data_IF_527345569343
#
_entry.id   IF_527345569343
#
_cell.length_a   1.000
_cell.length_b   1.000
_cell.length_c   1.000
_cell.angle_alpha   90.00
_cell.angle_beta   90.00
_cell.angle_gamma   90.00
#
_symmetry.space_group_name_H-M   'P 1'
#
loop_
_entity.id
_entity.type
_entity.pdbx_description
1 polymer ?
#
# COMPACT_ATOMS: atom_id res chain seq x y z
N UNK A 1 19.55 22.18 1.96
CA UNK A 1 19.50 20.51 1.59
C UNK A 1 18.89 19.60 2.79
N UNK A 2 17.50 19.12 2.94
CA UNK A 2 17.41 18.14 3.66
C UNK A 2 17.94 16.59 3.40
N UNK A 3 18.75 16.44 4.15
CA UNK A 3 19.66 15.00 3.61
C UNK A 3 18.88 14.05 3.79
N UNK A 4 18.18 13.96 4.99
CA UNK A 4 17.04 12.77 4.82
C UNK A 4 16.37 12.57 3.45
N UNK A 5 15.66 13.26 3.16
CA UNK A 5 14.91 13.51 1.99
C UNK A 5 15.90 13.46 0.09
N UNK A 6 17.09 13.60 0.46
CA UNK A 6 17.94 13.60 -0.62
C UNK A 6 17.69 12.01 -0.91
N UNK A 7 18.37 10.75 0.44
CA UNK A 7 18.45 9.52 0.65
C UNK A 7 17.36 8.64 -0.18
N UNK A 8 15.94 9.22 0.51
CA UNK A 8 15.06 8.55 0.33
C UNK A 8 14.62 8.38 -0.94
N UNK A 9 14.96 9.92 -1.79
CA UNK A 9 14.67 10.11 -3.48
C UNK A 9 15.54 8.83 -4.50
N UNK A 10 16.70 8.96 -3.59
CA UNK A 10 17.79 7.66 -4.18
C UNK A 10 17.26 6.06 -3.81
N UNK A 11 17.27 5.78 -3.03
CA UNK A 11 16.94 4.76 -2.77
C UNK A 11 15.43 3.97 -2.55
N UNK A 12 14.01 5.06 -2.93
CA UNK A 12 13.15 4.35 -3.11
C UNK A 12 12.51 4.42 -4.31
N UNK A 13 12.25 3.04 -5.05
CA UNK A 13 11.99 3.58 -6.58
C UNK A 13 10.50 3.78 -6.41
N UNK A 14 9.87 5.02 -7.55
CA UNK A 14 8.59 5.48 -7.42
C UNK A 14 8.15 4.90 -8.48
N UNK A 15 7.51 3.84 -7.73
CA UNK A 15 5.63 2.99 -8.11
C UNK A 15 4.96 4.16 -8.48
N UNK A 16 4.40 4.89 -9.87
CA UNK A 16 2.86 5.28 -10.16
C UNK A 16 2.00 4.42 -10.10
N UNK A 17 1.11 4.88 -9.15
CA UNK A 17 -0.25 4.17 -9.08
C UNK A 17 -1.19 5.15 -9.50
N UNK A 18 -2.74 4.59 -9.90
CA UNK A 18 -3.92 5.58 -10.14
C UNK A 18 -4.23 6.39 -9.07
N UNK A 19 -4.61 7.55 -8.87
CA UNK A 19 -4.85 8.26 -8.39
C UNK A 19 -6.25 7.42 -7.37
N UNK A 20 -6.42 7.91 -5.94
CA UNK A 20 -7.48 7.46 -5.26
C UNK A 20 -7.55 8.18 -3.54
N UNK A 21 -9.12 7.96 -3.54
CA UNK A 21 -9.16 9.00 -1.88
C UNK A 21 -9.67 8.23 -0.66
N UNK A 22 -10.22 8.48 0.01
CA UNK A 22 -10.79 7.84 1.47
C UNK A 22 -12.41 7.51 0.37
N UNK A 23 -12.65 6.51 0.63
CA UNK A 23 -14.19 6.26 0.50
C UNK A 23 -14.08 5.33 -1.10
N UNK A 24 -12.72 5.03 -1.92
CA UNK A 24 -12.56 4.00 -2.95
C UNK A 24 -12.79 2.72 -2.96
N UNK A 25 -13.16 2.27 -3.66
CA UNK A 25 -13.03 0.92 -3.50
C UNK A 25 -11.79 0.18 -4.40
N UNK A 26 -10.92 -0.01 -3.77
CA UNK A 26 -9.61 -0.65 -4.51
C UNK A 26 -9.07 -1.48 -4.21
N UNK A 27 -8.50 -2.67 -5.31
CA UNK A 27 -7.48 -3.72 -5.31
C UNK A 27 -6.34 -3.01 -4.84
N UNK A 28 -5.87 -3.91 -3.88
CA UNK A 28 -4.32 -4.11 -3.78
C UNK A 28 -3.75 -5.30 -3.74
N UNK A 29 -2.43 -5.59 -4.65
CA UNK A 29 -2.17 -6.49 -4.99
C UNK A 29 -0.69 -6.80 -4.04
N UNK A 30 -0.25 -7.85 -3.20
CA UNK A 30 0.62 -8.29 -2.66
C UNK A 30 1.32 -9.39 -3.28
N UNK A 31 2.51 -8.93 -3.13
CA UNK A 31 3.60 -10.22 -3.45
C UNK A 31 4.05 -10.97 -2.71
N UNK A 32 3.41 -12.26 -2.01
CA UNK A 32 3.97 -12.92 -0.91
C UNK A 32 5.08 -13.90 -1.38
N UNK A 33 6.13 -14.07 -0.96
CA UNK A 33 7.08 -14.79 -1.14
C UNK A 33 7.36 -15.80 0.38
N UNK A 34 6.53 -17.10 -0.03
CA UNK A 34 6.88 -17.88 1.11
C UNK A 34 7.96 -19.08 0.55
N UNK A 35 9.18 -19.09 1.48
CA UNK A 35 10.51 -19.46 1.07
C UNK A 35 10.73 -19.60 -0.50
N UNK A 36 10.81 -20.70 -1.17
CA UNK A 36 10.94 -20.85 -2.92
C UNK A 36 9.39 -20.20 -3.62
N UNK A 37 8.21 -20.32 -3.00
CA UNK A 37 7.01 -20.14 -3.68
C UNK A 37 6.72 -18.51 -3.66
N UNK A 38 6.45 -18.22 -4.60
CA UNK A 38 5.74 -16.78 -4.79
C UNK A 38 4.09 -16.75 -5.39
N UNK A 39 3.85 -16.24 -4.68
CA UNK A 39 2.21 -15.82 -5.21
C UNK A 39 1.68 -14.19 -4.86
N UNK A 40 0.62 -13.74 -5.57
CA UNK A 40 0.06 -12.98 -5.71
C UNK A 40 -1.22 -12.69 -4.92
N UNK A 41 -1.41 -11.95 -3.95
CA UNK A 41 -2.86 -11.82 -3.42
C UNK A 41 -3.60 -11.01 -3.18
N UNK A 42 -4.29 -10.80 -3.82
CA UNK A 42 -5.34 -9.44 -4.08
C UNK A 42 -5.97 -9.09 -2.83
N UNK A 43 -6.35 -8.12 -2.30
CA UNK A 43 -6.69 -7.32 -1.11
C UNK A 43 -7.84 -6.35 -1.46
N UNK A 44 -8.97 -6.82 -1.70
CA UNK A 44 -9.90 -5.66 -2.23
C UNK A 44 -10.78 -5.10 -1.28
N UNK A 45 -11.01 -3.76 -0.77
CA UNK A 45 -11.77 -3.28 -0.31
C UNK A 45 -11.77 -1.22 -0.37
N UNK A 46 -12.57 -1.14 1.15
CA UNK A 46 -12.71 0.32 1.01
C UNK A 46 -11.60 1.09 1.70
N UNK A 47 -11.10 1.71 1.08
CA UNK A 47 -9.75 3.28 1.32
C UNK A 47 -10.63 3.71 2.42
N UNK A 48 -10.28 3.55 4.05
CA UNK A 48 -10.61 4.34 5.19
C UNK A 48 -9.82 5.55 5.77
N UNK A 49 -8.02 5.46 5.03
CA UNK A 49 -7.71 6.20 5.56
C UNK A 49 -6.51 6.45 4.50
N UNK A 50 -6.24 7.56 3.82
CA UNK A 50 -4.51 8.50 3.41
C UNK A 50 -4.15 9.06 4.38
N UNK A 51 -2.59 9.35 4.75
CA UNK A 51 -1.61 9.78 5.68
C UNK A 51 -0.14 10.11 5.26
N UNK A 52 0.53 11.06 5.70
CA UNK A 52 1.77 11.23 5.04
C UNK A 52 2.13 11.40 3.26
N UNK A 53 3.17 11.52 3.30
CA UNK A 53 3.79 12.05 1.82
C UNK A 53 4.88 11.48 1.50
N UNK A 54 4.94 11.53 0.02
CA UNK A 54 6.46 10.91 -0.28
C UNK A 54 6.05 9.22 -0.01
N UNK A 55 7.58 8.75 -0.04
CA UNK A 55 7.78 7.91 0.60
C UNK A 55 7.17 6.91 1.91
N UNK A 56 6.88 7.81 2.92
CA UNK A 56 6.31 8.02 4.55
C UNK A 56 4.76 7.71 4.06
N UNK A 57 3.79 8.11 2.70
CA UNK A 57 2.69 8.33 3.03
C UNK A 57 2.20 6.69 2.72
N UNK A 58 1.01 6.66 3.71
CA UNK A 58 0.41 5.17 3.44
C UNK A 58 -0.97 5.30 3.46
N UNK A 59 -1.80 3.99 3.52
CA UNK A 59 -3.43 4.31 3.08
C UNK A 59 -3.73 3.02 3.82
N UNK A 60 -5.03 3.31 4.47
CA UNK A 60 -6.00 1.59 4.86
C UNK A 60 -6.89 1.08 4.12
N UNK A 61 -6.80 0.19 3.95
CA UNK A 61 -7.61 -0.63 2.70
C UNK A 61 -8.93 -1.32 3.78
N UNK A 62 -10.36 -1.35 4.56
CA UNK A 62 -10.73 -2.06 4.97
C UNK A 62 -11.82 -3.13 4.50
N UNK A 63 -12.19 -4.47 4.65
CA UNK A 63 -12.92 -5.00 4.14
C UNK A 63 -13.45 -6.26 5.39
N UNK A 64 -14.71 -6.76 5.09
CA UNK A 64 -15.35 -7.69 5.55
C UNK A 64 -14.91 -9.40 5.18
N UNK A 65 -14.08 -9.85 6.22
CA UNK A 65 -13.80 -11.29 5.37
C UNK A 65 -14.39 -12.39 5.94
N UNK A 66 -15.35 -13.22 5.97
CA UNK A 66 -15.82 -14.33 6.83
C UNK A 66 -16.62 -13.73 8.31
N UNK A 67 -17.23 -12.62 7.33
CA UNK A 67 -18.06 -11.84 8.96
C UNK A 67 -17.12 -11.04 9.61
N UNK A 68 -15.80 -10.95 9.66
CA UNK A 68 -14.93 -9.67 10.10
C UNK A 68 -14.29 -8.85 9.64
N UNK A 69 -14.63 -7.93 10.59
CA UNK A 69 -13.66 -6.65 9.63
C UNK A 69 -12.43 -7.01 9.35
N UNK A 70 -11.55 -6.82 8.70
CA UNK A 70 -9.98 -6.75 8.64
C UNK A 70 -9.87 -5.67 7.60
N UNK A 71 -8.80 -4.96 8.84
CA UNK A 71 -8.24 -3.76 7.95
C UNK A 71 -6.33 -3.95 8.24
N UNK A 72 -6.04 -3.51 6.39
CA UNK A 72 -5.07 -3.59 6.30
C UNK A 72 -4.31 -2.01 5.76
N UNK A 73 -3.08 -1.25 6.80
CA UNK A 73 -2.33 -0.36 6.23
C UNK A 73 -1.21 -0.97 5.25
N UNK A 74 -1.10 -0.07 4.20
CA UNK A 74 -0.36 -0.59 3.06
C UNK A 74 0.66 0.81 3.17
N UNK A 75 1.89 1.13 2.58
CA UNK A 75 2.82 1.54 1.98
C UNK A 75 2.86 1.60 0.33
N UNK A 76 2.76 2.36 -0.84
CA UNK A 76 2.74 2.45 -1.64
C UNK A 76 4.41 1.92 -2.16
N UNK A 77 5.08 1.60 -1.58
CA UNK A 77 6.63 0.98 -2.07
C UNK A 77 6.29 -0.39 -2.04
N UNK A 78 5.27 -1.16 -0.86
CA UNK A 78 4.72 -2.15 -0.12
C UNK A 78 4.03 -3.10 -1.46
N UNK A 79 3.49 -2.65 -1.91
CA UNK A 79 2.18 -3.09 -2.97
C UNK A 79 2.74 -3.35 -4.57
N UNK A 80 2.03 -3.94 -5.56
CA UNK A 80 2.16 -4.01 -7.06
C UNK A 80 1.34 -3.00 -7.35
#
# INVERSE_FOLDING_TARGET
MNAIAFVHEQLTAKKEFPAFKPGDNITVNYKIIEGNKERIQSFKGDVIKKQGTGSTASFTVRKISDGVGVERVSSPSKVM
#
